data_IF_310516820201
#
_entry.id   IF_310516820201
#
_cell.length_a   1.000
_cell.length_b   1.000
_cell.length_c   1.000
_cell.angle_alpha   90.00
_cell.angle_beta   90.00
_cell.angle_gamma   90.00
#
_symmetry.space_group_name_H-M   'P 1'
#
loop_
_entity.id
_entity.type
_entity.pdbx_description
1 polymer ?
#
# COMPACT_ATOMS: atom_id res chain seq x y z
N UNK A 1 -16.76 5.15 -28.02
CA UNK A 1 -16.49 4.58 -26.90
C UNK A 1 -16.28 3.38 -27.07
N UNK A 2 -15.29 2.34 -26.75
CA UNK A 2 -15.09 0.51 -26.83
C UNK A 2 -16.47 -0.04 -25.95
N UNK A 3 -17.95 0.03 -26.65
CA UNK A 3 -18.71 -1.46 -26.35
C UNK A 3 -17.88 -2.75 -25.39
N UNK A 4 -17.18 -3.13 -26.01
CA UNK A 4 -16.54 -4.39 -25.69
C UNK A 4 -15.60 -4.46 -24.54
N UNK A 5 -15.18 -2.89 -24.27
CA UNK A 5 -14.81 -2.86 -22.72
C UNK A 5 -15.84 -2.74 -21.57
N UNK A 6 -17.62 -2.81 -21.67
CA UNK A 6 -18.15 -2.64 -20.63
C UNK A 6 -18.77 -4.14 -20.55
N UNK A 7 -18.66 -5.10 -21.16
CA UNK A 7 -18.34 -6.74 -21.00
C UNK A 7 -17.27 -7.62 -20.34
N UNK A 8 -15.82 -6.48 -20.22
CA UNK A 8 -15.19 -6.80 -19.25
C UNK A 8 -15.58 -7.22 -18.08
N UNK A 9 -15.64 -8.85 -17.67
CA UNK A 9 -16.02 -8.68 -15.91
C UNK A 9 -15.06 -7.80 -14.51
N UNK A 10 -14.05 -7.39 -15.16
CA UNK A 10 -13.45 -6.56 -14.00
C UNK A 10 -14.39 -4.68 -14.01
N UNK A 11 -14.96 -4.61 -15.30
CA UNK A 11 -15.50 -3.17 -15.62
C UNK A 11 -17.50 -3.60 -14.46
N UNK A 12 -17.63 -4.89 -14.77
CA UNK A 12 -19.15 -5.17 -13.94
C UNK A 12 -18.61 -5.36 -12.62
N UNK A 13 -17.61 -6.06 -12.13
CA UNK A 13 -17.23 -5.88 -10.50
C UNK A 13 -17.11 -4.04 -10.44
N UNK A 14 -16.52 -3.33 -10.78
CA UNK A 14 -16.28 -2.46 -10.23
C UNK A 14 -17.69 -1.54 -10.80
N UNK A 15 -18.42 -1.64 -11.59
CA UNK A 15 -19.75 -1.27 -11.54
C UNK A 15 -21.10 -1.51 -10.16
N UNK A 16 -20.35 -2.91 -9.72
CA UNK A 16 -21.40 -3.43 -8.81
C UNK A 16 -20.98 -3.00 -7.33
N UNK A 17 -19.76 -2.82 -7.31
CA UNK A 17 -18.66 -2.51 -6.43
C UNK A 17 -19.49 -0.84 -5.52
N UNK A 18 -19.44 -0.49 -7.11
CA UNK A 18 -20.01 1.05 -6.85
C UNK A 18 -21.46 1.43 -6.34
N UNK A 19 -22.37 0.53 -6.61
CA UNK A 19 -24.00 0.52 -6.13
C UNK A 19 -24.27 -0.06 -5.45
N UNK A 20 -23.29 -1.25 -4.50
CA UNK A 20 -23.01 -2.31 -3.52
C UNK A 20 -23.34 -0.99 -2.16
N UNK A 21 -24.30 -1.49 -0.99
CA UNK A 21 -24.16 -1.42 0.09
C UNK A 21 -22.82 -1.22 0.87
N UNK A 22 -22.68 0.00 1.97
CA UNK A 22 -21.58 -0.63 2.64
C UNK A 22 -21.83 -1.28 3.59
N UNK A 23 -21.32 -2.61 4.08
CA UNK A 23 -20.97 -3.53 4.68
C UNK A 23 -21.02 -2.78 6.68
N UNK A 24 -21.82 -3.99 7.23
CA UNK A 24 -22.22 -3.14 8.66
C UNK A 24 -21.49 -2.86 9.90
N UNK A 25 -19.99 -3.55 9.25
CA UNK A 25 -19.06 -2.59 9.93
C UNK A 25 -18.49 -1.06 10.04
N UNK A 26 -19.19 -0.25 8.55
CA UNK A 26 -18.60 0.83 8.64
C UNK A 26 -20.17 1.55 8.99
N UNK A 27 -19.78 2.95 10.14
CA UNK A 27 -20.38 3.72 10.78
C UNK A 27 -20.61 4.57 10.15
N UNK A 28 -21.59 5.20 10.32
CA UNK A 28 -21.82 6.84 9.91
C UNK A 28 -20.85 8.01 10.47
N UNK A 29 -19.93 7.89 11.08
CA UNK A 29 -19.56 8.87 11.81
C UNK A 29 -18.04 8.98 11.81
N UNK A 30 -17.21 10.19 11.29
CA UNK A 30 -15.92 10.28 11.05
C UNK A 30 -15.16 10.40 12.47
N UNK A 31 -14.25 9.84 12.28
CA UNK A 31 -12.80 9.64 13.46
C UNK A 31 -12.15 11.04 13.25
N UNK A 32 -11.86 11.56 14.59
CA UNK A 32 -11.01 12.69 15.20
C UNK A 32 -9.34 12.32 14.52
N UNK A 33 -8.80 12.46 13.78
CA UNK A 33 -7.55 12.84 13.73
C UNK A 33 -6.37 13.58 14.30
N UNK A 34 -6.71 14.44 15.11
CA UNK A 34 -6.24 15.42 15.96
C UNK A 34 -4.84 15.13 16.52
N UNK A 35 -5.21 13.84 17.60
CA UNK A 35 -3.83 13.00 17.67
C UNK A 35 -2.56 12.52 17.27
N UNK A 36 -2.90 12.32 16.18
CA UNK A 36 -1.66 12.15 14.76
C UNK A 36 -0.66 13.30 14.57
N UNK A 37 0.14 13.69 14.81
CA UNK A 37 0.71 14.98 14.34
C UNK A 37 2.12 14.50 13.75
N UNK A 38 2.29 13.26 14.10
CA UNK A 38 3.81 12.57 13.12
C UNK A 38 3.51 11.29 12.95
N UNK A 39 4.70 10.61 12.59
CA UNK A 39 4.88 9.48 12.00
C UNK A 39 5.42 8.96 13.49
N UNK A 40 5.59 9.52 14.36
CA UNK A 40 5.81 8.41 15.94
C UNK A 40 4.02 7.92 15.94
N UNK A 41 3.13 8.89 16.17
CA UNK A 41 1.87 8.54 16.99
C UNK A 41 1.15 7.57 16.02
N UNK A 42 1.65 7.37 14.22
CA UNK A 42 0.91 6.52 12.92
C UNK A 42 1.96 5.27 13.74
N UNK A 43 3.43 5.26 14.06
CA UNK A 43 3.76 3.92 14.29
C UNK A 43 3.26 3.35 15.53
N UNK A 44 2.92 3.90 16.73
CA UNK A 44 2.74 3.61 17.65
C UNK A 44 1.33 2.92 17.98
N UNK A 45 -0.28 3.93 17.11
CA UNK A 45 -1.10 3.45 16.99
C UNK A 45 -1.01 1.88 16.26
N UNK A 46 0.11 1.78 14.90
CA UNK A 46 -0.03 0.60 14.31
C UNK A 46 1.00 -0.69 15.21
N UNK A 47 0.99 -0.33 16.26
CA UNK A 47 2.17 -1.19 17.44
C UNK A 47 3.73 -1.69 16.57
N UNK A 48 3.91 -0.87 15.68
CA UNK A 48 4.91 -1.45 14.32
C UNK A 48 6.30 -1.98 15.81
N UNK A 49 6.39 -1.38 17.03
CA UNK A 49 7.44 -2.04 18.23
C UNK A 49 7.30 -3.41 18.04
N UNK A 50 5.90 -4.18 18.26
CA UNK A 50 5.85 -5.39 19.30
C UNK A 50 6.13 -6.61 17.94
N UNK A 51 6.42 -5.79 16.69
CA UNK A 51 6.47 -6.97 15.65
C UNK A 51 8.45 -7.21 15.42
N UNK A 52 8.57 -7.91 14.99
CA UNK A 52 10.15 -8.62 14.85
C UNK A 52 10.27 -7.85 13.51
N UNK A 53 9.66 -7.84 12.63
CA UNK A 53 9.44 -7.36 11.27
C UNK A 53 8.65 -6.88 10.36
N UNK A 54 8.72 -6.07 9.59
CA UNK A 54 8.07 -5.67 8.28
C UNK A 54 8.17 -6.00 7.35
N UNK A 55 7.02 -6.48 6.79
CA UNK A 55 7.01 -7.65 5.65
C UNK A 55 6.11 -6.75 4.68
N UNK A 56 6.62 -6.55 3.48
CA UNK A 56 5.62 -6.13 1.99
C UNK A 56 5.25 -7.15 1.36
N UNK A 57 4.15 -7.63 1.10
CA UNK A 57 3.53 -8.26 0.32
C UNK A 57 3.17 -7.42 -0.50
N UNK A 58 3.51 -7.51 -2.16
CA UNK A 58 2.69 -6.93 -3.27
C UNK A 58 2.27 -8.17 -4.24
N UNK A 59 1.51 -8.02 -5.48
CA UNK A 59 0.85 -9.21 -6.29
C UNK A 59 0.95 -10.12 -7.27
N UNK A 60 2.53 -9.72 -7.14
CA UNK A 60 3.34 -10.86 -8.06
C UNK A 60 3.64 -12.32 -7.71
N UNK A 61 3.97 -13.17 -8.36
CA UNK A 61 3.45 -14.41 -8.34
C UNK A 61 4.84 -15.16 -7.48
N UNK A 62 6.12 -13.85 -7.10
CA UNK A 62 6.92 -14.61 -5.49
C UNK A 62 6.31 -14.34 -4.72
N UNK A 63 5.34 -13.86 -4.34
CA UNK A 63 4.40 -13.81 -3.35
C UNK A 63 3.77 -14.76 -2.47
N UNK A 64 3.72 -16.01 -3.66
CA UNK A 64 3.58 -17.25 -2.98
C UNK A 64 4.37 -17.66 -2.08
N UNK A 65 5.80 -17.30 -2.16
CA UNK A 65 7.07 -18.01 -1.35
C UNK A 65 6.83 -17.56 -0.10
N UNK A 66 6.09 -16.37 0.47
CA UNK A 66 6.49 -16.02 1.96
C UNK A 66 6.13 -16.71 2.90
N UNK A 67 6.96 -16.65 3.79
CA UNK A 67 6.56 -17.49 5.03
C UNK A 67 5.86 -16.64 6.06
N UNK A 68 5.02 -16.89 6.48
CA UNK A 68 3.93 -16.41 7.66
C UNK A 68 4.11 -16.96 8.69
N UNK A 69 4.12 -15.69 9.58
CA UNK A 69 4.11 -15.76 10.68
C UNK A 69 3.86 -14.32 11.74
N UNK A 70 3.41 -14.61 12.66
CA UNK A 70 2.54 -13.93 13.42
C UNK A 70 2.98 -12.72 14.26
N UNK A 71 4.28 -12.94 14.40
CA UNK A 71 5.64 -11.96 15.22
C UNK A 71 5.70 -11.50 14.54
N UNK A 72 5.17 -11.16 12.97
CA UNK A 72 5.43 -10.11 11.92
C UNK A 72 4.36 -9.23 11.65
N UNK A 73 4.30 -7.79 11.04
CA UNK A 73 3.40 -6.98 10.22
C UNK A 73 3.62 -7.09 8.92
N UNK A 74 2.43 -7.37 8.32
CA UNK A 74 2.37 -7.16 6.72
C UNK A 74 1.44 -5.52 6.12
N UNK A 75 2.62 -5.43 5.50
CA UNK A 75 2.05 -4.42 4.46
C UNK A 75 1.66 -4.95 2.93
N UNK A 76 0.30 -5.09 2.84
CA UNK A 76 -0.20 -5.92 1.98
C UNK A 76 -1.27 -4.57 0.89
N UNK A 77 -0.92 -4.64 -0.48
CA UNK A 77 -1.88 -3.74 -1.29
C UNK A 77 -2.71 -4.71 -1.88
N UNK A 78 -3.72 -4.07 -2.80
CA UNK A 78 -4.57 -5.24 -3.82
C UNK A 78 -4.72 -6.02 -3.03
N UNK A 79 -4.99 -7.40 -4.18
CA UNK A 79 -5.45 -8.65 -3.93
C UNK A 79 -4.27 -9.72 -3.19
N UNK A 80 -3.04 -8.68 -2.66
CA UNK A 80 -1.87 -9.11 -1.79
C UNK A 80 -2.68 -9.64 -0.44
N UNK A 81 -3.31 -8.52 -0.05
CA UNK A 81 -4.38 -8.93 1.06
C UNK A 81 -5.01 -10.08 1.34
N UNK A 82 -4.92 -10.49 0.67
CA UNK A 82 -5.93 -12.29 0.67
C UNK A 82 -4.71 -13.08 1.76
N UNK A 83 -3.54 -13.01 1.22
CA UNK A 83 -2.38 -13.86 2.09
C UNK A 83 -2.18 -13.81 3.28
N UNK A 84 -2.56 -12.46 3.76
CA UNK A 84 -2.36 -12.10 5.25
C UNK A 84 -3.13 -11.32 5.72
N UNK A 85 -4.24 -11.41 5.45
CA UNK A 85 -5.59 -10.99 6.23
C UNK A 85 -5.99 -11.66 7.46
N UNK A 86 -5.71 -12.76 7.64
CA UNK A 86 -5.86 -13.38 9.15
C UNK A 86 -4.46 -13.26 9.78
N UNK A 87 -3.60 -12.60 9.85
CA UNK A 87 -2.31 -11.69 10.39
C UNK A 87 -2.19 -10.73 10.57
N UNK A 88 -1.38 -10.32 11.36
CA UNK A 88 -1.57 -8.45 12.09
C UNK A 88 -0.95 -7.74 10.53
N UNK A 89 -1.62 -7.18 9.92
CA UNK A 89 -1.95 -6.36 8.87
C UNK A 89 -2.30 -4.91 8.45
N UNK A 90 -1.62 -4.30 7.42
CA UNK A 90 -1.90 -2.63 7.36
C UNK A 90 -2.34 -2.86 5.96
N UNK A 91 -3.28 -2.36 5.66
CA UNK A 91 -4.11 -2.35 3.96
C UNK A 91 -3.23 -1.50 3.12
N UNK A 92 -2.95 -1.36 2.31
CA UNK A 92 -2.08 0.17 1.63
C UNK A 92 -2.95 0.06 0.03
N UNK A 93 -3.73 1.16 0.17
CA UNK A 93 -4.61 1.59 -1.28
C UNK A 93 -4.37 2.44 -2.36
N UNK A 94 -4.09 2.21 -3.46
CA UNK A 94 -3.33 3.44 -4.72
C UNK A 94 -3.69 2.91 -5.62
N UNK A 95 -4.98 2.59 -5.85
CA UNK A 95 -5.63 1.79 -7.05
C UNK A 95 -7.14 1.88 -7.01
N UNK A 96 -7.84 3.00 -8.28
CA UNK A 96 -9.30 3.46 -8.11
C UNK A 96 -10.49 1.96 -7.62
N UNK A 97 -9.85 0.94 -8.30
CA UNK A 97 -10.44 -0.15 -8.64
C UNK A 97 -10.60 -0.89 -7.29
N UNK A 98 -9.35 -1.07 -6.63
CA UNK A 98 -9.34 -1.61 -5.54
C UNK A 98 -9.39 -1.04 -4.15
N UNK A 99 -9.58 0.20 -4.59
CA UNK A 99 -10.16 1.32 -2.92
C UNK A 99 -12.13 1.15 -3.28
N UNK A 100 -12.08 1.29 -4.70
CA UNK A 100 -14.09 1.09 -4.11
C UNK A 100 -14.45 -0.38 -4.31
N UNK A 101 -13.35 -1.56 -3.78
CA UNK A 101 -13.98 -2.33 -3.78
C UNK A 101 -13.91 -2.35 -1.72
N UNK A 102 -12.53 -2.24 -1.74
CA UNK A 102 -12.39 -1.71 -0.39
C UNK A 102 -13.44 -1.38 0.67
N UNK A 103 -13.89 -0.13 -0.16
CA UNK A 103 -14.89 0.78 0.71
C UNK A 103 -16.44 -0.32 1.08
N UNK A 104 -16.42 -1.08 -0.42
CA UNK A 104 -17.39 -1.62 0.22
C UNK A 104 -17.63 -3.18 0.14
N UNK A 105 -16.77 -3.26 0.46
CA UNK A 105 -16.57 -5.10 0.60
C UNK A 105 -15.83 -5.30 1.87
N UNK A 106 -15.01 -4.55 2.33
CA UNK A 106 -14.27 -5.02 3.57
C UNK A 106 -14.40 -4.61 4.75
N UNK A 107 -14.75 -5.85 5.99
CA UNK A 107 -15.30 -5.63 6.75
C UNK A 107 -14.46 -5.30 8.02
N UNK A 108 -13.17 -5.87 7.92
CA UNK A 108 -11.98 -5.21 8.98
C UNK A 108 -11.50 -7.07 9.73
N UNK A 109 -10.42 -7.79 9.66
CA UNK A 109 -10.15 -8.97 9.99
C UNK A 109 -9.48 -8.64 11.30
N UNK A 110 -9.72 -9.90 12.40
CA UNK A 110 -8.69 -9.34 13.72
C UNK A 110 -7.81 -9.31 13.53
N UNK A 111 -6.70 -9.40 12.21
CA UNK A 111 -5.35 -8.95 12.25
C UNK A 111 -5.18 -7.91 11.91
N UNK A 112 -6.33 -7.08 11.41
CA UNK A 112 -6.54 -5.62 10.68
C UNK A 112 -5.79 -4.48 11.53
N UNK A 113 -4.68 -4.01 11.56
CA UNK A 113 -4.64 -2.75 12.31
C UNK A 113 -4.45 -1.08 11.57
N UNK A 114 -5.08 -1.35 10.54
CA UNK A 114 -5.34 -0.07 9.89
C UNK A 114 -5.01 -0.06 8.22
N UNK A 115 -5.86 1.12 7.60
CA UNK A 115 -5.37 1.30 6.11
C UNK A 115 -4.69 2.79 6.22
N UNK A 116 -3.84 2.61 4.93
CA UNK A 116 -3.44 3.91 4.52
C UNK A 116 -3.84 3.87 3.03
N UNK A 117 -3.87 5.35 2.79
CA UNK A 117 -4.35 6.65 2.12
C UNK A 117 -3.46 6.97 1.76
N UNK A 118 -2.12 7.03 1.08
CA UNK A 118 -0.76 8.04 0.58
C UNK A 118 -0.72 8.57 -0.30
N UNK A 119 -1.30 9.43 -0.80
CA UNK A 119 -1.40 10.55 -2.00
C UNK A 119 -0.78 11.61 -2.22
N UNK A 120 0.40 11.95 -3.39
CA UNK A 120 0.35 13.04 -3.73
C UNK A 120 -0.97 13.93 -4.00
N UNK A 121 -1.46 14.86 -3.58
CA UNK A 121 -2.32 15.54 -4.19
C UNK A 121 -2.00 16.05 -6.03
N UNK A 122 -1.00 16.87 -5.87
CA UNK A 122 -0.54 17.38 -6.90
C UNK A 122 -0.11 16.16 -8.39
N UNK A 123 -0.28 14.90 -8.06
CA UNK A 123 -0.54 14.29 -9.15
C UNK A 123 -2.06 13.71 -9.42
N UNK A 124 -2.36 14.55 -11.14
CA UNK A 124 -3.53 14.68 -11.45
C UNK A 124 -4.63 13.26 -11.72
N UNK A 125 -3.41 12.06 -11.70
CA UNK A 125 -3.92 10.70 -11.48
C UNK A 125 -4.35 10.36 -9.82
N UNK A 126 -3.78 11.29 -9.05
CA UNK A 126 -4.75 10.83 -7.81
C UNK A 126 -5.90 11.56 -7.25
N UNK A 127 -6.33 12.61 -8.11
CA UNK A 127 -7.20 13.37 -7.46
C UNK A 127 -8.36 12.45 -7.71
N UNK A 128 -9.06 11.46 -8.37
CA UNK A 128 -10.00 10.92 -8.74
C UNK A 128 -10.07 9.72 -7.10
N UNK A 129 -9.24 9.21 -7.07
CA UNK A 129 -8.62 8.21 -5.60
C UNK A 129 -9.20 9.24 -4.34
N UNK A 130 -8.16 10.29 -4.16
CA UNK A 130 -8.17 11.40 -3.32
C UNK A 130 -9.61 11.92 -2.79
N UNK A 131 -10.26 12.27 -3.80
CA UNK A 131 -11.64 13.26 -3.83
C UNK A 131 -12.74 11.87 -3.29
N UNK A 132 -12.57 10.16 -3.58
CA UNK A 132 -13.48 9.18 -3.26
C UNK A 132 -13.19 9.05 -1.82
N UNK A 133 -11.94 8.74 -1.45
CA UNK A 133 -11.19 8.77 -0.25
C UNK A 133 -11.98 10.05 1.19
N UNK A 134 -11.50 10.89 0.53
CA UNK A 134 -12.14 12.49 1.44
C UNK A 134 -13.44 12.17 1.85
N UNK A 135 -14.21 11.81 0.64
CA UNK A 135 -15.56 12.20 0.38
C UNK A 135 -16.15 11.02 1.66
N UNK A 136 -15.40 9.83 1.59
CA UNK A 136 -15.77 8.67 2.59
C UNK A 136 -15.34 8.65 4.11
N UNK A 137 -14.33 8.96 3.80
CA UNK A 137 -13.42 9.36 5.84
C UNK A 137 -14.79 10.82 6.49
N UNK A 138 -14.57 11.50 5.86
CA UNK A 138 -15.61 12.89 6.65
C UNK A 138 -17.00 12.42 6.73
N UNK A 139 -17.37 10.97 6.66
CA UNK A 139 -18.97 10.43 6.49
C UNK A 139 -18.92 9.37 7.73
N UNK A 140 -17.91 8.38 7.28
CA UNK A 140 -17.79 7.26 7.59
C UNK A 140 -16.27 6.29 8.11
N UNK A 141 -17.44 5.59 9.11
CA UNK A 141 -15.43 5.07 9.56
C UNK A 141 -15.95 3.45 9.97
N UNK A 142 -14.81 3.11 10.02
CA UNK A 142 -14.52 1.49 10.79
C UNK A 142 -14.11 1.24 12.31
N UNK A 143 -13.53 0.27 13.01
CA UNK A 143 -13.22 0.06 14.56
C UNK A 143 -11.90 -0.03 14.26
N UNK A 144 -10.67 0.31 13.32
CA UNK A 144 -9.71 0.49 12.83
C UNK A 144 -9.73 1.74 12.46
N UNK A 145 -8.35 2.46 12.18
CA UNK A 145 -8.23 3.91 11.81
C UNK A 145 -7.86 3.92 9.85
N UNK A 146 -8.54 4.82 9.28
CA UNK A 146 -7.72 4.40 8.09
C UNK A 146 -7.59 5.76 7.36
N UNK A 147 -6.35 6.05 7.24
CA UNK A 147 -5.22 7.25 7.36
C UNK A 147 -5.40 7.85 6.13
N UNK A 148 -6.22 9.22 5.94
CA UNK A 148 -5.60 9.77 4.41
C UNK A 148 -4.07 10.71 4.67
N UNK A 149 -3.04 10.19 3.96
CA UNK A 149 -1.77 11.01 4.20
C UNK A 149 -1.87 11.72 2.92
N UNK A 150 -1.69 13.32 3.03
CA UNK A 150 -1.81 13.73 1.71
C UNK A 150 -1.18 15.41 1.57
N UNK A 151 -0.51 15.89 0.38
CA UNK A 151 -0.04 17.29 0.47
C UNK A 151 -1.18 17.94 0.65
N UNK A 152 -2.60 17.88 0.36
CA UNK A 152 -3.72 18.75 0.53
C UNK A 152 -3.76 19.98 1.44
N UNK A 153 -3.65 20.80 1.79
CA UNK A 153 -3.67 21.71 2.88
C UNK A 153 -4.83 21.60 3.57
N UNK A 154 -5.91 21.27 3.40
CA UNK A 154 -6.92 21.26 4.29
C UNK A 154 -6.91 19.63 4.87
N UNK A 155 -6.33 19.05 4.68
CA UNK A 155 -6.22 17.54 5.07
C UNK A 155 -5.62 17.56 7.08
N UNK A 156 -6.18 16.90 7.84
CA UNK A 156 -5.50 17.03 9.58
C UNK A 156 -3.74 16.36 9.40
N UNK A 157 -3.90 15.09 8.39
CA UNK A 157 -2.33 14.48 8.36
C UNK A 157 -1.70 15.16 7.57
N UNK A 158 -1.52 16.12 6.87
CA UNK A 158 -0.72 16.72 6.20
C UNK A 158 0.41 16.81 6.55
N UNK A 159 0.92 17.28 8.01
CA UNK A 159 2.27 17.32 8.65
C UNK A 159 3.01 15.65 7.90
N UNK A 160 2.66 14.65 8.59
CA UNK A 160 2.88 13.02 7.79
C UNK A 160 3.50 13.11 6.72
N UNK A 161 2.64 13.40 6.07
CA UNK A 161 2.81 13.58 4.31
C UNK A 161 4.24 13.85 4.19
N UNK A 162 4.57 15.30 4.79
CA UNK A 162 5.50 16.31 4.62
C UNK A 162 6.82 15.44 4.98
N UNK A 163 6.61 14.94 6.76
CA UNK A 163 7.48 14.29 7.20
C UNK A 163 7.97 13.05 6.19
N UNK A 164 7.03 12.61 5.71
CA UNK A 164 7.20 10.90 5.06
C UNK A 164 8.16 11.48 4.04
N UNK A 165 8.32 12.64 2.80
CA UNK A 165 8.78 13.06 1.79
C UNK A 165 10.22 13.68 2.85
N UNK A 166 10.59 13.92 3.76
CA UNK A 166 11.90 14.60 4.33
C UNK A 166 12.77 13.85 4.41
N UNK A 167 11.89 13.12 5.40
CA UNK A 167 12.32 11.17 5.28
C UNK A 167 13.11 10.62 4.44
N UNK A 168 12.47 9.95 3.20
CA UNK A 168 12.57 9.61 1.84
C UNK A 168 14.01 10.52 1.62
N UNK A 169 14.00 11.45 1.55
CA UNK A 169 15.21 12.32 1.23
C UNK A 169 16.51 12.00 2.18
N UNK A 170 16.10 12.38 3.62
CA UNK A 170 17.53 12.43 4.45
C UNK A 170 17.90 10.98 4.64
N UNK A 171 16.64 9.73 4.73
CA UNK A 171 17.32 8.37 5.17
C UNK A 171 17.60 7.49 3.55
N UNK A 172 17.41 7.96 2.25
CA UNK A 172 17.24 7.23 0.99
C UNK A 172 17.80 8.03 0.09
N UNK A 173 17.79 9.19 0.02
CA UNK A 173 18.37 10.47 -1.27
C UNK A 173 17.41 9.79 -2.00
N UNK A 174 15.97 9.68 -1.73
CA UNK A 174 14.52 9.27 -2.86
C UNK A 174 13.93 10.67 -2.34
N UNK A 175 13.01 10.78 -3.61
CA UNK A 175 12.00 12.01 -3.65
C UNK A 175 10.83 10.75 -4.68
N UNK A 176 9.53 10.71 -3.46
CA UNK A 176 8.92 9.63 -4.01
C UNK A 176 7.86 9.82 -5.11
N UNK A 177 8.06 8.79 -6.11
CA UNK A 177 7.52 8.52 -8.01
C UNK A 177 6.47 7.43 -7.31
N UNK A 178 5.54 7.81 -7.93
CA UNK A 178 4.32 6.76 -7.83
C UNK A 178 4.38 5.88 -9.32
N UNK A 179 4.74 4.73 -8.76
CA UNK A 179 5.24 3.51 -10.00
C UNK A 179 3.73 2.55 -9.75
N UNK A 180 3.76 1.86 -9.10
CA UNK A 180 2.19 1.02 -9.24
C UNK A 180 2.05 0.55 -7.70
N UNK A 181 0.77 -0.13 -7.08
CA UNK A 181 0.59 -0.40 -5.43
C UNK A 181 1.87 -0.83 -4.78
N UNK A 182 2.33 -1.99 -5.42
CA UNK A 182 3.23 -2.88 -4.21
C UNK A 182 4.76 -1.74 -4.62
N UNK A 183 5.25 -1.18 -5.30
CA UNK A 183 6.19 -0.08 -5.26
C UNK A 183 6.04 0.91 -4.19
N UNK A 184 4.56 1.77 -3.97
CA UNK A 184 4.07 2.52 -3.42
C UNK A 184 4.24 2.13 -1.99
N UNK A 185 3.73 0.52 -1.46
CA UNK A 185 3.93 0.17 -0.07
C UNK A 185 4.98 -0.24 0.50
N UNK A 186 5.84 -0.76 -0.64
CA UNK A 186 7.39 -0.62 -0.45
C UNK A 186 8.16 0.41 0.18
N UNK A 187 7.60 1.77 -0.32
CA UNK A 187 8.54 3.01 -0.15
C UNK A 187 7.87 3.22 1.28
N UNK A 188 6.42 3.26 1.25
CA UNK A 188 5.99 3.22 3.16
C UNK A 188 6.66 2.68 3.87
N UNK A 189 6.54 1.03 3.50
CA UNK A 189 6.98 0.00 4.99
C UNK A 189 8.49 0.60 5.17
N UNK A 190 9.08 0.98 3.95
CA UNK A 190 10.51 1.51 4.00
C UNK A 190 10.91 2.25 5.06
N UNK A 191 10.15 3.62 5.34
CA UNK A 191 9.50 4.60 6.29
C UNK A 191 9.91 4.15 7.46
N UNK A 192 8.82 3.65 7.66
CA UNK A 192 8.37 3.01 8.97
C UNK A 192 9.66 1.73 9.54
N UNK A 193 10.15 0.81 8.85
CA UNK A 193 11.18 0.32 8.75
C UNK A 193 12.81 0.86 9.63
N UNK A 194 12.87 1.96 8.55
CA UNK A 194 13.95 2.77 9.06
C UNK A 194 13.30 3.17 10.75
N UNK A 195 12.46 3.92 11.03
CA UNK A 195 12.21 4.62 12.22
C UNK A 195 12.05 3.64 13.43
N UNK A 196 11.75 2.78 13.17
CA UNK A 196 12.06 2.08 14.08
C UNK A 196 13.18 0.65 13.98
N UNK A 197 13.96 0.53 13.39
CA UNK A 197 15.15 0.06 12.83
C UNK A 197 14.46 -2.00 12.89
N UNK A 198 13.67 -1.74 12.22
CA UNK A 198 12.72 -3.11 11.72
C UNK A 198 13.55 -3.60 10.54
N UNK A 199 14.11 -5.09 10.35
CA UNK A 199 13.94 -5.86 9.09
C UNK A 199 12.92 -5.73 8.49
N UNK A 200 13.42 -5.52 7.28
CA UNK A 200 11.91 -5.38 6.18
C UNK A 200 12.34 -6.40 5.34
N UNK A 201 11.07 -7.54 5.22
CA UNK A 201 11.34 -8.37 4.02
C UNK A 201 10.37 -7.68 2.66
N UNK A 202 10.56 -8.18 1.39
CA UNK A 202 10.09 -7.67 0.26
C UNK A 202 9.36 -8.81 -0.86
N UNK A 203 7.90 -9.45 -1.17
CA UNK A 203 7.47 -10.66 -1.91
C UNK A 203 6.87 -9.95 -2.71
N UNK A 204 6.75 -10.46 -3.71
CA UNK A 204 5.67 -10.33 -4.76
C UNK A 204 5.95 -9.03 -5.88
N UNK A 205 7.07 -8.00 -5.25
CA UNK A 205 7.61 -6.94 -5.99
C UNK A 205 7.90 -7.45 -7.76
N UNK A 206 7.40 -8.27 -8.49
CA UNK A 206 7.93 -8.76 -9.72
C UNK A 206 8.83 -8.05 -10.35
N UNK A 207 7.63 -7.13 -10.85
CA UNK A 207 8.18 -6.09 -12.22
C UNK A 207 7.92 -6.71 -12.94
N UNK A 208 6.97 -7.84 -13.60
CA UNK A 208 6.60 -8.29 -14.60
C UNK A 208 7.94 -9.89 -14.88
N UNK A 209 8.61 -9.95 -14.24
CA UNK A 209 9.51 -11.12 -14.30
C UNK A 209 8.71 -12.35 -13.49
N UNK A 210 8.99 -13.25 -14.23
CA UNK A 210 8.43 -14.61 -13.46
C UNK A 210 7.31 -15.24 -14.06
N UNK A 211 6.62 -13.87 -15.38
CA UNK A 211 5.45 -13.93 -16.59
C UNK A 211 4.32 -13.14 -16.63
N UNK A 212 3.74 -13.73 -17.24
CA UNK A 212 2.27 -12.64 -17.32
C UNK A 212 1.18 -13.16 -16.12
N UNK A 213 1.17 -13.60 -14.93
CA UNK A 213 0.64 -13.68 -13.79
C UNK A 213 0.95 -12.89 -12.60
N UNK A 214 -0.25 -13.05 -11.67
CA UNK A 214 0.02 -12.83 -10.10
C UNK A 214 -0.34 -13.89 -9.15
N UNK A 215 -0.08 -13.70 -7.65
CA UNK A 215 0.19 -14.78 -7.30
C UNK A 215 -0.59 -15.62 -7.38
N UNK A 216 -1.63 -15.16 -7.77
CA UNK A 216 -3.50 -16.02 -7.72
C UNK A 216 -3.91 -16.32 -8.89
N UNK A 217 -3.55 -15.59 -10.65
CA UNK A 217 -4.03 -16.12 -11.45
C UNK A 217 -3.17 -15.90 -12.54
N UNK A 218 -3.33 -16.28 -13.77
CA UNK A 218 -2.38 -15.38 -14.93
C UNK A 218 -3.50 -14.71 -15.45
N UNK A 219 -2.49 -13.66 -15.90
CA UNK A 219 -3.14 -11.90 -16.36
C UNK A 219 -2.00 -11.17 -16.80
N UNK A 220 -2.67 -11.11 -18.14
CA UNK A 220 -1.86 -9.78 -18.78
C UNK A 220 -1.32 -8.96 -17.53
N UNK A 221 -0.24 -8.06 -17.37
CA UNK A 221 0.54 -7.26 -17.08
C UNK A 221 0.03 -5.98 -17.34
N UNK A 222 -0.02 -5.07 -16.93
CA UNK A 222 -0.25 -3.64 -17.39
C UNK A 222 1.31 -2.81 -17.50
N UNK A 223 0.92 -1.84 -18.23
CA UNK A 223 2.31 -0.85 -18.56
C UNK A 223 2.96 -0.47 -17.32
N UNK A 224 2.47 -0.32 -15.93
CA UNK A 224 2.94 -0.08 -14.56
C UNK A 224 3.89 -0.89 -14.39
N UNK A 225 3.78 -2.33 -14.81
CA UNK A 225 4.60 -3.43 -14.32
C UNK A 225 5.68 -4.06 -15.08
N UNK A 226 5.46 -3.65 -16.52
CA UNK A 226 6.41 -3.72 -17.42
C UNK A 226 7.03 -3.33 -17.75
N UNK A 227 6.68 -1.83 -18.22
CA UNK A 227 7.72 -0.47 -18.60
C UNK A 227 9.03 -0.42 -18.33
N UNK A 228 10.15 -0.17 -18.90
CA UNK A 228 11.70 0.04 -18.76
C UNK A 228 11.79 0.77 -17.82
N UNK A 229 11.39 2.21 -17.94
CA UNK A 229 11.42 3.17 -17.28
C UNK A 229 10.73 2.82 -15.89
N UNK A 230 9.77 2.20 -15.63
CA UNK A 230 9.35 1.92 -14.23
C UNK A 230 10.25 1.02 -13.31
N UNK A 231 11.27 -0.12 -14.72
CA UNK A 231 11.59 -0.86 -13.70
C UNK A 231 12.85 -0.19 -13.32
N UNK A 232 13.26 0.61 -13.85
CA UNK A 232 14.56 1.91 -13.38
C UNK A 232 13.92 2.42 -11.78
N UNK A 233 13.26 3.05 -11.88
CA UNK A 233 12.45 4.06 -10.89
C UNK A 233 12.67 2.84 -9.49
N UNK A 234 11.64 1.92 -9.61
CA UNK A 234 11.92 0.86 -8.80
C UNK A 234 13.65 0.20 -8.31
N UNK A 235 14.27 -0.07 -9.21
CA UNK A 235 15.83 0.12 -9.23
C UNK A 235 16.22 1.03 -8.43
N UNK A 236 16.51 1.93 -8.98
CA UNK A 236 17.28 3.31 -8.05
C UNK A 236 16.49 3.28 -7.17
N UNK A 237 15.02 3.25 -5.86
CA UNK A 237 14.84 3.04 -4.95
C UNK A 237 15.57 1.69 -4.22
N UNK A 238 15.31 0.40 -5.22
CA UNK A 238 15.68 -0.17 -3.68
C UNK A 238 17.28 -0.48 -3.90
N UNK A 239 18.30 0.04 -5.03
CA UNK A 239 19.56 0.41 -4.71
C UNK A 239 19.87 1.14 -3.71
N UNK A 240 19.00 2.50 -3.38
CA UNK A 240 18.70 2.95 -2.19
C UNK A 240 18.73 2.50 -0.86
N UNK A 241 17.49 1.68 -0.88
CA UNK A 241 17.10 1.27 0.08
C UNK A 241 18.18 -0.24 0.65
N UNK A 242 18.73 -0.60 -0.08
CA UNK A 242 20.11 -2.05 0.36
C UNK A 242 21.23 -0.85 0.71
N UNK A 243 21.33 0.44 0.50
CA UNK A 243 22.48 0.81 1.57
C UNK A 243 22.25 1.65 2.71
N UNK A 244 21.09 1.78 2.88
CA UNK A 244 20.81 2.03 4.23
C UNK A 244 20.62 1.67 5.39
N UNK A 245 20.79 1.54 6.61
CA UNK A 245 20.44 1.27 7.94
C UNK A 245 19.50 0.17 8.09
N UNK A 246 18.52 0.01 7.08
CA UNK A 246 17.62 -0.78 7.20
C UNK A 246 17.95 -2.18 6.38
N UNK A 247 18.06 -3.16 7.14
CA UNK A 247 18.32 -4.52 7.11
C UNK A 247 17.04 -5.19 5.92
N UNK A 248 17.46 -5.22 4.78
CA UNK A 248 16.37 -5.73 3.96
C UNK A 248 16.81 -7.22 3.13
N UNK A 249 15.47 -8.15 2.97
CA UNK A 249 15.24 -9.39 2.20
C UNK A 249 14.66 -9.07 1.06
N UNK A 250 14.89 -9.22 0.08
CA UNK A 250 14.00 -8.83 -1.26
C UNK A 250 14.10 -10.35 -1.69
N UNK A 251 12.93 -10.88 -1.34
CA UNK A 251 12.67 -12.36 -1.94
C UNK A 251 11.33 -12.53 -3.59
N UNK A 252 11.77 -10.97 -3.88
CA UNK A 252 10.71 -11.11 -5.39
C UNK A 252 11.65 -11.25 -6.43
N UNK A 253 11.38 -11.81 -7.28
CA UNK A 253 11.77 -12.23 -8.79
C UNK A 253 12.84 -11.08 -9.82
N UNK A 254 12.58 -9.46 -9.26
CA UNK A 254 12.78 -8.66 -9.36
C UNK A 254 13.73 -8.04 -8.24
N UNK A 255 15.21 -8.24 -8.81
CA UNK A 255 16.40 -7.86 -8.39
C UNK A 255 16.42 -7.96 -6.40
N UNK A 256 17.22 -9.21 -7.06
CA UNK A 256 17.57 -9.76 -5.80
C UNK A 256 18.46 -8.88 -4.80
N UNK A 257 18.74 -9.57 -3.44
CA UNK A 257 19.48 -8.62 -2.76
C UNK A 257 20.90 -8.20 -3.27
N UNK A 258 21.68 -6.89 -3.11
CA UNK A 258 22.64 -7.01 -3.69
C UNK A 258 23.86 -7.73 -2.48
N UNK A 259 24.34 -8.86 -2.94
CA UNK A 259 25.38 -9.33 -2.21
C UNK A 259 26.42 -8.27 -1.93
N UNK A 260 27.00 -7.37 -1.32
CA UNK A 260 27.79 -7.02 -0.42
C UNK A 260 28.89 -8.37 -0.67
#
# INVERSE_FOLDING_TARGET
MNYKSLFRSRNYQHFFHRIKPFPATVKKEPLDYSKFKDLSDLLDYMEIKEYRKIVVVASGPSASKIIFDKENIYFACNDSLRLVQDLPHIYMLYDMFYLTRYLKTYEGGNGWKGSIFWYNYNNPHSHKIYRLTRKYLQRYSREKREFLITNKSEEELQSLYYQAEILLQEAFDYRHYRVNSGFNTLVFAALLAYLESKPLEVYGLDMGIGGNKYFNKDSPLGRSVKSQKNRELVKLFLDKLYRSDVEVKNFSNFQGNVKD
#
